data_IF_953251602916
#
_entry.id   IF_953251602916
#
_cell.length_a   1.000
_cell.length_b   1.000
_cell.length_c   1.000
_cell.angle_alpha   90.00
_cell.angle_beta   90.00
_cell.angle_gamma   90.00
#
_symmetry.space_group_name_H-M   'P 1'
#
loop_
_entity.id
_entity.type
_entity.pdbx_description
1 polymer ?
#
# COMPACT_ATOMS: atom_id res chain seq x y z
N UNK A 1 -13.74 36.62 3.86
CA UNK A 1 -13.89 35.99 2.79
C UNK A 1 -14.33 35.09 2.43
N UNK A 2 -15.18 34.47 1.55
CA UNK A 2 -14.80 32.94 1.07
C UNK A 2 -13.57 32.90 0.34
N UNK A 3 -13.15 32.05 0.49
CA UNK A 3 -12.07 31.48 -0.78
C UNK A 3 -12.10 30.09 -1.26
N UNK A 4 -11.36 29.60 -1.96
CA UNK A 4 -11.28 27.96 -2.33
C UNK A 4 -10.98 26.95 -0.90
N UNK A 5 -11.99 25.98 -1.08
CA UNK A 5 -11.84 24.89 0.21
C UNK A 5 -11.12 23.80 -0.75
N UNK A 6 -10.50 22.85 -0.08
CA UNK A 6 -9.81 21.42 -1.09
C UNK A 6 -8.63 21.82 -1.65
N UNK A 7 -8.55 20.93 -2.63
CA UNK A 7 -7.05 20.54 -3.30
C UNK A 7 -5.72 20.98 -2.52
N UNK A 8 -5.77 20.57 -1.18
CA UNK A 8 -4.53 20.96 -0.46
C UNK A 8 -4.07 19.70 0.02
N UNK A 9 -3.01 19.19 -0.42
CA UNK A 9 -2.14 17.69 0.16
C UNK A 9 -2.42 18.02 1.91
N UNK A 10 -3.27 17.15 2.28
CA UNK A 10 -3.25 16.78 3.91
C UNK A 10 -2.82 15.87 3.97
N UNK A 11 -2.37 14.87 5.22
CA UNK A 11 -2.14 13.80 5.58
C UNK A 11 -2.76 12.96 6.76
N UNK A 12 -3.37 12.31 6.73
CA UNK A 12 -4.25 11.64 8.06
C UNK A 12 -3.40 10.97 8.92
N UNK A 13 -2.52 11.07 9.89
CA UNK A 13 -1.58 10.23 10.78
C UNK A 13 -2.22 9.23 11.50
N UNK A 14 -1.50 8.22 12.42
CA UNK A 14 -1.40 6.99 13.13
C UNK A 14 -2.61 6.21 12.39
N UNK A 15 -2.91 6.47 11.29
CA UNK A 15 -3.60 4.98 10.73
C UNK A 15 -3.18 3.73 10.93
N UNK A 16 -3.98 2.71 11.25
CA UNK A 16 -3.44 1.38 11.78
C UNK A 16 -3.92 0.60 9.88
N UNK A 17 -3.09 -0.33 10.06
CA UNK A 17 -3.35 -1.48 8.82
C UNK A 17 -3.70 -2.69 9.65
N UNK A 18 -4.70 -3.17 9.46
CA UNK A 18 -5.05 -4.09 10.10
C UNK A 18 -4.85 -5.66 9.08
N UNK A 19 -4.50 -5.62 8.11
CA UNK A 19 -4.55 -6.42 7.50
C UNK A 19 -3.66 -6.25 5.73
N UNK A 20 -2.80 -6.68 5.46
CA UNK A 20 -2.09 -7.00 4.25
C UNK A 20 -2.87 -8.08 2.86
N UNK A 21 -3.26 -8.43 2.33
CA UNK A 21 -3.09 -8.86 1.35
C UNK A 21 -2.38 -8.97 0.35
N UNK A 22 -1.32 -9.97 -0.01
CA UNK A 22 0.13 -10.00 -0.88
C UNK A 22 -0.56 -10.69 -2.34
N UNK A 23 -1.28 -11.39 -2.01
CA UNK A 23 -2.05 -11.90 -3.07
C UNK A 23 -2.48 -11.01 -4.29
N UNK A 24 -3.17 -10.14 -4.13
CA UNK A 24 -3.99 -9.08 -4.24
C UNK A 24 -3.53 -7.86 -3.94
N UNK A 25 -2.35 -7.66 -3.17
CA UNK A 25 -1.42 -6.18 -3.15
C UNK A 25 -2.95 -5.74 -2.49
N UNK A 26 -3.34 -5.78 -1.99
CA UNK A 26 -3.96 -4.75 -0.83
C UNK A 26 -3.67 -4.55 0.67
N UNK A 27 -3.61 -3.32 1.20
CA UNK A 27 -3.59 -2.56 2.17
C UNK A 27 -5.21 -2.59 2.81
N UNK A 28 -5.25 -2.68 4.40
CA UNK A 28 -6.86 -2.58 4.85
C UNK A 28 -6.41 -1.75 5.99
N UNK A 29 -6.98 -0.49 5.81
CA UNK A 29 -6.43 0.45 6.67
C UNK A 29 -7.79 1.09 7.30
N UNK A 30 -7.82 0.61 8.41
CA UNK A 30 -8.23 1.35 9.18
C UNK A 30 -8.89 2.92 9.53
N UNK A 31 -10.07 3.43 9.36
CA UNK A 31 -9.44 4.64 9.50
C UNK A 31 -9.83 5.27 7.66
N UNK A 32 -10.15 7.24 7.55
CA UNK A 32 -10.24 7.40 6.22
C UNK A 32 -9.32 7.59 5.89
N UNK A 33 -8.88 7.53 4.26
CA UNK A 33 -8.24 8.70 3.85
C UNK A 33 -8.73 9.55 3.12
N UNK A 34 -7.56 10.85 2.98
CA UNK A 34 -8.36 11.92 2.30
C UNK A 34 -8.46 12.07 0.57
N UNK A 35 -9.33 12.49 0.15
CA UNK A 35 -9.65 12.15 -1.25
C UNK A 35 -10.69 11.42 -1.45
N UNK A 36 -10.98 11.04 -2.53
CA UNK A 36 -12.28 10.12 -3.65
C UNK A 36 -11.48 8.75 -3.42
N UNK A 37 -12.43 8.13 -4.06
CA UNK A 37 -11.76 6.58 -4.21
C UNK A 37 -10.93 6.73 -5.69
N UNK A 38 -10.03 5.53 -5.81
CA UNK A 38 -9.27 5.81 -6.99
C UNK A 38 -8.44 6.57 -6.78
N UNK A 39 -7.93 8.11 -6.39
CA UNK A 39 -7.02 8.79 -6.10
C UNK A 39 -5.45 8.22 -5.73
N UNK A 40 -4.88 9.13 -5.89
CA UNK A 40 -3.36 8.85 -5.33
C UNK A 40 -2.77 8.89 -4.02
N UNK A 41 -2.27 8.11 -3.54
CA UNK A 41 -1.74 8.40 -2.08
C UNK A 41 -0.56 7.55 -1.86
N UNK A 42 0.27 8.87 -1.15
CA UNK A 42 1.50 8.31 -0.54
C UNK A 42 1.38 7.91 1.14
N UNK A 43 1.98 6.69 1.17
CA UNK A 43 2.06 5.78 2.48
C UNK A 43 3.56 5.83 2.70
N UNK A 44 3.52 6.09 4.47
CA UNK A 44 4.38 6.43 4.68
C UNK A 44 4.86 5.62 6.32
N UNK A 45 5.91 5.35 6.94
CA UNK A 45 5.53 5.44 8.04
C UNK A 45 5.43 6.13 9.25
N UNK A 46 4.25 6.01 10.07
CA UNK A 46 4.05 6.49 11.28
C UNK A 46 5.44 7.27 11.92
N UNK A 47 5.16 8.65 11.86
CA UNK A 47 6.23 9.50 12.73
C UNK A 47 6.11 9.03 14.11
N UNK A 48 4.93 9.54 14.62
CA UNK A 48 4.67 9.38 15.97
C UNK A 48 4.11 8.00 16.87
N UNK A 49 4.21 7.33 16.22
CA UNK A 49 3.80 5.95 16.39
C UNK A 49 5.03 4.78 16.19
N UNK A 50 5.74 4.21 17.38
CA UNK A 50 6.49 3.21 16.99
C UNK A 50 5.79 2.08 15.76
N UNK A 51 6.31 1.43 15.00
CA UNK A 51 6.49 0.44 14.30
C UNK A 51 6.40 -0.75 15.17
N UNK A 52 5.47 -1.73 14.06
CA UNK A 52 5.12 -3.25 15.13
C UNK A 52 6.38 -4.06 15.13
N UNK A 53 6.98 -4.24 16.13
CA UNK A 53 8.55 -5.18 16.62
C UNK A 53 8.99 -6.28 15.68
N UNK A 54 8.00 -7.06 14.85
CA UNK A 54 8.00 -8.18 13.87
C UNK A 54 7.99 -7.76 12.40
N UNK A 55 8.07 -6.14 12.06
CA UNK A 55 7.86 -5.58 11.24
C UNK A 55 9.01 -5.84 9.95
N UNK A 56 9.70 -6.50 9.08
CA UNK A 56 10.76 -6.41 8.30
C UNK A 56 11.73 -4.70 7.82
N UNK A 57 12.82 -4.84 8.37
CA UNK A 57 13.42 -3.60 7.87
C UNK A 57 14.68 -3.98 7.07
N UNK A 58 14.69 -3.26 5.73
CA UNK A 58 14.22 -2.11 5.07
C UNK A 58 12.95 -2.67 4.27
N UNK A 59 12.30 -3.92 4.52
CA UNK A 59 10.65 -4.15 3.74
C UNK A 59 10.71 -5.61 3.89
N UNK A 60 9.74 -6.29 2.89
CA UNK A 60 9.41 -7.80 3.08
C UNK A 60 9.17 -7.33 1.21
N UNK A 61 10.59 -7.57 0.57
CA UNK A 61 10.23 -7.65 -0.88
C UNK A 61 10.19 -8.76 -1.20
N UNK A 62 9.13 -8.57 -2.54
CA UNK A 62 9.19 -10.02 -3.10
C UNK A 62 10.26 -9.85 -4.19
N UNK A 63 11.58 -10.61 -4.21
CA UNK A 63 12.40 -10.25 -5.74
C UNK A 63 11.76 -10.35 -6.36
N UNK A 64 11.88 -9.70 -7.74
CA UNK A 64 11.81 -9.78 -8.99
C UNK A 64 12.43 -11.31 -9.84
N UNK A 65 12.73 -12.32 -9.93
CA UNK A 65 13.08 -13.58 -9.73
C UNK A 65 12.17 -14.92 -9.32
N UNK A 66 11.50 -14.74 -10.25
CA UNK A 66 10.58 -16.30 -9.90
C UNK A 66 8.93 -16.65 -10.64
N UNK A 67 9.05 -16.81 -11.58
CA UNK A 67 8.06 -17.83 -11.93
C UNK A 67 6.83 -16.43 -12.85
N UNK A 68 6.24 -16.34 -14.05
CA UNK A 68 5.16 -16.23 -14.67
C UNK A 68 4.74 -16.36 -16.32
N UNK A 69 6.98 -16.69 -16.56
CA UNK A 69 6.46 -17.31 -17.53
C UNK A 69 7.15 -18.20 -18.35
N UNK A 70 6.68 -19.62 -18.41
CA UNK A 70 6.54 -20.76 -19.10
C UNK A 70 5.74 -21.58 -18.74
N UNK A 71 4.43 -21.47 -18.95
CA UNK A 71 3.51 -22.36 -18.91
C UNK A 71 2.06 -22.03 -20.24
N UNK A 72 3.17 -22.68 -21.09
CA UNK A 72 2.45 -22.81 -22.71
C UNK A 72 3.10 -22.42 -23.84
N UNK A 73 3.57 -23.67 -24.30
CA UNK A 73 3.86 -24.12 -25.38
C UNK A 73 5.23 -25.37 -25.81
N UNK A 74 4.69 -26.54 -26.16
CA UNK A 74 4.95 -28.01 -26.42
C UNK A 74 4.93 -29.26 -25.35
N UNK A 75 3.71 -29.17 -25.14
CA UNK A 75 3.44 -31.06 -25.21
C UNK A 75 2.26 -30.70 -26.70
N UNK A 76 3.40 -31.33 -27.87
CA UNK A 76 2.91 -32.00 -29.12
C UNK A 76 4.33 -32.09 -30.18
N UNK A 77 4.83 -33.07 -30.07
CA UNK A 77 5.51 -33.99 -31.12
C UNK A 77 6.19 -35.15 -30.40
#
# INVERSE_FOLDING_TARGET
MAGHMGDERVTTQNLIVVKTDVERGLLMVRGAVPGSKGGWVLVRDAVKKPAHKDAPVPGAFKSKGGAETAAESKEQA
#
